data_IF_470417273891
#
_entry.id   IF_470417273891
#
_cell.length_a   1.000
_cell.length_b   1.000
_cell.length_c   1.000
_cell.angle_alpha   90.00
_cell.angle_beta   90.00
_cell.angle_gamma   90.00
#
_symmetry.space_group_name_H-M   'P 1'
#
loop_
_entity.id
_entity.type
_entity.pdbx_description
1 polymer ?
#
# COMPACT_ATOMS: atom_id res chain seq x y z
N UNK A 1 -16.25 -28.64 24.35
CA UNK A 1 -15.94 -27.28 23.82
C UNK A 1 -14.64 -26.67 24.19
N UNK A 2 -14.20 -27.14 25.23
CA UNK A 2 -12.53 -26.17 25.16
C UNK A 2 -11.40 -26.80 23.96
N UNK A 3 -11.57 -27.97 23.43
CA UNK A 3 -10.55 -28.02 22.04
C UNK A 3 -11.20 -27.06 20.92
N UNK A 4 -12.56 -26.77 20.66
CA UNK A 4 -13.23 -26.14 19.76
C UNK A 4 -12.45 -25.02 19.86
N UNK A 5 -12.52 -24.31 21.27
CA UNK A 5 -12.27 -23.02 21.12
C UNK A 5 -10.77 -22.23 21.15
N UNK A 6 -10.06 -23.94 21.49
CA UNK A 6 -8.67 -23.81 21.04
C UNK A 6 -8.10 -23.75 19.57
N UNK A 7 -9.06 -24.98 19.07
CA UNK A 7 -8.56 -24.88 17.64
C UNK A 7 -8.80 -23.09 16.92
N UNK A 8 -10.14 -22.63 17.41
CA UNK A 8 -10.60 -21.66 17.04
C UNK A 8 -9.69 -20.48 17.32
N UNK A 9 -8.86 -20.27 18.39
CA UNK A 9 -8.22 -19.22 18.37
C UNK A 9 -6.77 -19.48 17.63
N UNK A 10 -6.25 -20.72 17.54
CA UNK A 10 -4.93 -21.54 16.41
C UNK A 10 -5.58 -20.72 15.49
N UNK A 11 -6.85 -21.50 14.76
CA UNK A 11 -7.23 -20.92 13.40
C UNK A 11 -7.04 -19.69 12.95
N UNK A 12 -7.43 -18.65 13.69
CA UNK A 12 -8.17 -17.20 13.82
C UNK A 12 -6.19 -16.79 13.84
N UNK A 13 -5.37 -17.27 14.75
CA UNK A 13 -3.87 -16.38 15.09
C UNK A 13 -3.40 -16.68 13.34
N UNK A 14 -3.45 -18.26 12.82
CA UNK A 14 -2.71 -18.48 11.74
C UNK A 14 -3.36 -17.48 10.35
N UNK A 15 -4.88 -17.10 10.19
CA UNK A 15 -5.31 -16.45 9.60
C UNK A 15 -4.92 -15.31 9.21
N UNK A 16 -4.45 -14.64 10.42
CA UNK A 16 -4.03 -13.35 10.74
C UNK A 16 -2.64 -13.03 10.48
N UNK A 17 -1.85 -14.46 10.50
CA UNK A 17 -0.39 -14.13 10.17
C UNK A 17 0.09 -14.35 9.10
N UNK A 18 -1.20 -15.01 8.17
CA UNK A 18 -0.89 -15.04 6.76
C UNK A 18 -2.37 -14.34 5.55
N UNK A 19 -2.93 -13.53 6.76
CA UNK A 19 -3.38 -12.12 6.31
C UNK A 19 -2.89 -11.52 5.43
N UNK A 20 -1.51 -11.13 5.89
CA UNK A 20 -0.76 -10.31 4.64
C UNK A 20 -0.18 -10.62 3.56
N UNK A 21 -0.01 -12.39 3.32
CA UNK A 21 0.41 -12.96 2.30
C UNK A 21 -0.51 -13.02 1.23
N UNK A 22 -1.64 -13.63 2.09
CA UNK A 22 -3.00 -13.96 1.05
C UNK A 22 -3.19 -13.07 0.59
N UNK A 23 -3.39 -11.20 1.00
CA UNK A 23 -3.67 -10.33 0.00
C UNK A 23 -2.64 -9.89 -1.04
N UNK A 24 -1.51 -10.67 -1.05
CA UNK A 24 -0.81 -9.72 -1.19
C UNK A 24 -0.73 -10.98 -2.77
N UNK A 25 -0.49 -12.57 -2.45
CA UNK A 25 -1.04 -13.42 -3.57
C UNK A 25 -1.81 -13.05 -4.50
N UNK A 26 -3.64 -12.54 -3.97
CA UNK A 26 -4.90 -12.21 -4.12
C UNK A 26 -4.53 -10.83 -5.19
N UNK A 27 -4.02 -10.05 -4.64
CA UNK A 27 -3.85 -8.80 -5.70
C UNK A 27 -2.92 -9.60 -6.96
N UNK A 28 -1.50 -9.91 -6.38
CA UNK A 28 -0.35 -10.32 -7.73
C UNK A 28 -1.02 -11.20 -8.75
N UNK A 29 -2.18 -11.74 -8.21
CA UNK A 29 -3.22 -12.74 -9.39
C UNK A 29 -3.82 -11.26 -10.43
N UNK A 30 -4.55 -10.91 -9.54
CA UNK A 30 -5.13 -9.43 -10.64
C UNK A 30 -3.60 -9.01 -11.46
N UNK A 31 -2.83 -8.83 -10.95
CA UNK A 31 -1.67 -8.23 -12.10
C UNK A 31 -1.26 -8.86 -13.24
N UNK A 32 -1.19 -10.62 -12.61
CA UNK A 32 -1.09 -11.59 -13.52
C UNK A 32 -2.06 -11.69 -14.85
N UNK A 33 -3.57 -11.50 -14.14
CA UNK A 33 -4.39 -11.61 -14.97
C UNK A 33 -4.84 -10.91 -15.91
N UNK A 34 -4.46 -9.47 -15.69
CA UNK A 34 -4.27 -8.27 -16.15
C UNK A 34 -3.26 -8.37 -17.87
N UNK A 35 -1.99 -8.27 -17.28
CA UNK A 35 -0.87 -8.99 -17.95
C UNK A 35 -1.01 -10.36 -19.24
N UNK A 36 -1.93 -11.19 -19.03
CA UNK A 36 -2.14 -12.20 -19.73
C UNK A 36 -3.25 -11.94 -20.61
N UNK A 37 -4.21 -10.76 -20.02
CA UNK A 37 -5.74 -10.49 -20.62
C UNK A 37 -4.90 -9.50 -21.79
N UNK A 38 -4.04 -8.33 -21.41
CA UNK A 38 -3.65 -7.67 -22.44
C UNK A 38 -2.46 -7.64 -23.30
N UNK A 39 -2.04 -9.48 -23.60
CA UNK A 39 -0.57 -9.81 -23.83
C UNK A 39 0.67 -9.02 -23.90
N UNK A 40 0.59 -8.42 -21.99
CA UNK A 40 2.03 -7.65 -22.05
C UNK A 40 3.40 -8.18 -22.51
N UNK A 41 4.27 -8.11 -23.11
CA UNK A 41 5.37 -8.78 -23.64
C UNK A 41 6.70 -8.64 -22.21
N UNK A 42 7.26 -9.54 -22.25
CA UNK A 42 8.16 -9.83 -20.94
C UNK A 42 8.36 -8.95 -20.30
N UNK A 43 9.07 -8.02 -21.18
CA UNK A 43 10.50 -7.05 -20.12
C UNK A 43 9.44 -6.00 -19.85
N UNK A 44 8.20 -5.81 -20.35
CA UNK A 44 7.23 -4.64 -19.36
C UNK A 44 6.50 -5.44 -18.23
N UNK A 45 6.11 -6.80 -18.60
CA UNK A 45 5.64 -7.82 -17.51
C UNK A 45 6.82 -8.00 -16.05
N UNK A 46 7.61 -8.63 -16.17
CA UNK A 46 8.70 -8.30 -15.53
C UNK A 46 8.98 -6.37 -14.37
N UNK A 47 9.18 -5.76 -15.29
CA UNK A 47 9.22 -4.17 -14.63
C UNK A 47 7.63 -4.30 -13.27
N UNK A 48 6.77 -4.59 -14.01
CA UNK A 48 5.11 -4.71 -13.83
C UNK A 48 5.22 -5.18 -12.45
N UNK A 49 5.57 -6.59 -12.56
CA UNK A 49 6.08 -7.51 -11.04
C UNK A 49 6.29 -6.85 -10.14
N UNK A 50 7.97 -6.54 -10.38
CA UNK A 50 9.02 -6.01 -10.01
C UNK A 50 8.41 -4.83 -9.13
N UNK A 51 7.68 -3.92 -9.79
CA UNK A 51 7.38 -2.59 -9.15
C UNK A 51 6.00 -2.69 -8.16
N UNK A 52 5.32 -4.09 -8.77
CA UNK A 52 4.28 -4.61 -7.81
C UNK A 52 5.22 -5.01 -6.24
N UNK A 53 6.07 -5.61 -6.07
CA UNK A 53 6.39 -6.50 -5.48
C UNK A 53 7.25 -5.29 -4.54
N UNK A 54 7.74 -4.44 -5.28
CA UNK A 54 8.28 -3.22 -4.45
C UNK A 54 7.21 -2.07 -3.68
N UNK A 55 6.61 -1.90 -4.39
CA UNK A 55 5.56 -1.38 -3.31
C UNK A 55 4.74 -1.92 -2.68
N UNK A 56 4.35 -3.26 -3.12
CA UNK A 56 4.29 -3.97 -1.88
C UNK A 56 5.45 -3.69 -0.02
N UNK A 57 6.16 -4.00 -0.81
CA UNK A 57 6.89 -3.86 0.80
C UNK A 57 7.43 -2.73 1.41
N UNK A 58 7.03 -1.48 0.67
CA UNK A 58 7.34 -0.25 1.17
C UNK A 58 5.54 -0.21 1.72
N UNK A 59 4.94 -0.66 0.84
CA UNK A 59 3.60 -0.06 1.75
C UNK A 59 2.98 -1.07 2.71
N UNK A 60 3.74 -2.06 3.32
CA UNK A 60 3.12 -3.12 3.27
C UNK A 60 1.02 -3.40 3.04
N UNK A 61 1.02 -2.94 1.67
CA UNK A 61 -0.42 -3.24 0.66
C UNK A 61 -1.55 -1.96 1.83
N UNK A 62 -0.74 -1.49 2.40
CA UNK A 62 -1.40 -0.38 2.69
C UNK A 62 -2.14 1.07 1.98
N UNK A 63 -3.22 0.72 1.18
CA UNK A 63 -3.51 1.79 0.14
C UNK A 63 -4.17 3.19 0.82
N UNK A 64 -2.54 3.78 0.84
CA UNK A 64 -2.70 5.13 1.43
C UNK A 64 -3.75 6.11 0.84
N UNK A 65 -3.89 6.44 -0.02
CA UNK A 65 -5.58 6.85 -0.30
C UNK A 65 -6.75 6.21 0.20
N UNK A 66 -6.80 4.79 0.25
CA UNK A 66 -8.25 4.38 1.23
C UNK A 66 -7.97 5.05 2.65
N UNK A 67 -6.59 5.09 3.07
CA UNK A 67 -6.59 5.85 4.70
C UNK A 67 -6.74 7.21 4.84
N UNK A 68 -6.42 7.93 3.64
CA UNK A 68 -6.35 9.55 3.64
C UNK A 68 -7.90 9.44 3.40
N UNK A 69 -8.92 9.17 2.74
CA UNK A 69 -10.37 9.08 2.84
C UNK A 69 -11.23 8.84 4.06
N UNK A 70 -10.58 8.23 4.79
CA UNK A 70 -11.12 8.02 6.13
C UNK A 70 -10.84 9.24 7.31
N UNK A 71 -10.40 10.30 6.92
CA UNK A 71 -10.10 11.67 7.82
C UNK A 71 -10.38 12.82 7.14
N UNK A 72 -11.19 13.57 7.69
CA UNK A 72 -11.20 15.21 7.40
C UNK A 72 -9.94 15.91 6.47
N UNK A 73 -10.36 16.33 5.49
CA UNK A 73 -9.12 17.14 4.42
C UNK A 73 -8.19 17.87 5.62
N UNK A 74 -8.35 18.55 6.29
CA UNK A 74 -7.22 19.10 7.18
C UNK A 74 -6.59 18.03 7.23
N UNK A 75 -6.74 17.21 8.05
CA UNK A 75 -6.01 16.06 8.47
C UNK A 75 -5.36 14.96 7.57
N UNK A 76 -6.10 15.21 6.38
CA UNK A 76 -5.41 14.60 4.81
C UNK A 76 -4.02 15.82 4.71
N UNK A 77 -4.25 16.78 4.28
CA UNK A 77 -3.29 17.72 4.15
C UNK A 77 -2.44 18.08 5.07
N UNK A 78 -2.29 17.81 6.65
CA UNK A 78 -1.50 17.30 7.32
C UNK A 78 -0.21 16.13 7.27
N UNK A 79 -1.39 14.69 7.11
CA UNK A 79 -0.37 13.67 7.10
C UNK A 79 0.26 13.99 5.79
N UNK A 80 -0.31 14.63 4.45
CA UNK A 80 0.52 14.19 3.19
C UNK A 80 1.75 15.49 3.24
N UNK A 81 1.72 16.26 3.70
CA UNK A 81 2.68 17.24 4.14
C UNK A 81 3.73 16.43 5.16
N UNK A 82 3.36 15.88 5.91
CA UNK A 82 4.43 15.12 7.15
C UNK A 82 4.81 13.94 5.88
N UNK A 83 4.34 13.38 5.26
CA UNK A 83 4.72 12.14 4.82
C UNK A 83 6.16 12.61 3.57
N UNK A 84 5.90 13.74 3.01
CA UNK A 84 6.31 14.85 1.81
C UNK A 84 7.57 15.46 2.40
N UNK A 85 7.24 15.29 3.85
CA UNK A 85 8.22 16.34 4.80
C UNK A 85 9.66 16.82 4.30
N UNK A 86 10.06 15.82 3.83
CA UNK A 86 11.53 15.23 3.06
C UNK A 86 12.20 16.05 1.59
N UNK A 87 11.01 15.75 0.23
CA UNK A 87 10.78 16.05 -0.75
C UNK A 87 11.00 17.81 -0.49
N UNK A 88 9.78 17.69 0.23
CA UNK A 88 9.27 19.57 0.20
C UNK A 88 10.69 20.61 1.18
N UNK A 89 11.41 19.35 2.16
CA UNK A 89 12.88 20.62 2.18
C UNK A 89 13.81 20.24 1.59
N UNK A 90 13.80 19.60 0.88
CA UNK A 90 15.25 19.35 -0.07
C UNK A 90 14.52 19.79 -1.55
N UNK A 91 13.97 20.39 -1.94
CA UNK A 91 14.10 20.28 -3.12
C UNK A 91 13.86 22.47 -3.50
N UNK A 92 14.89 22.89 -3.62
CA UNK A 92 14.75 24.16 -3.36
C UNK A 92 13.68 25.44 -4.23
N UNK A 93 12.89 24.38 -5.16
CA UNK A 93 11.62 24.70 -5.59
C UNK A 93 10.43 25.41 -4.54
N UNK A 94 10.74 24.43 -3.71
CA UNK A 94 9.38 24.79 -2.67
C UNK A 94 10.11 25.26 -1.51
N UNK A 95 11.09 26.02 -1.26
CA UNK A 95 11.76 26.89 -0.21
C UNK A 95 11.12 28.16 0.16
N UNK A 96 10.19 28.73 -0.88
CA UNK A 96 9.15 29.96 -0.31
C UNK A 96 8.13 29.59 -0.80
N UNK A 97 7.60 28.77 -0.70
CA UNK A 97 5.83 27.98 -0.44
C UNK A 97 5.31 28.59 0.70
N UNK A 98 4.76 28.89 1.03
CA UNK A 98 4.12 29.59 2.16
C UNK A 98 3.32 28.05 2.73
N UNK A 99 2.67 28.09 4.02
CA UNK A 99 2.73 26.87 4.77
C UNK A 99 1.32 26.14 3.95
N UNK A 100 0.10 27.38 3.76
CA UNK A 100 -0.96 27.42 3.07
C UNK A 100 -0.98 26.46 1.31
N UNK A 101 0.08 26.97 0.78
CA UNK A 101 0.46 26.93 -0.68
C UNK A 101 0.66 24.86 -0.65
N UNK A 102 1.16 24.36 0.92
CA UNK A 102 1.42 22.82 0.83
C UNK A 102 0.45 22.15 1.63
N UNK A 103 -0.09 22.90 2.19
CA UNK A 103 -1.44 22.00 2.09
C UNK A 103 -2.77 22.18 1.16
#
# INVERSE_FOLDING_TARGET
LMYASIFGNVSAIIQRLYSGTARYHTQMLRVREFIRFHQIPNPLRQRLEEYFQHAWTYTNGIDMNSVLKGFPECLQADICLHLNRQLLNNCKAFEKASPGCLR
#
